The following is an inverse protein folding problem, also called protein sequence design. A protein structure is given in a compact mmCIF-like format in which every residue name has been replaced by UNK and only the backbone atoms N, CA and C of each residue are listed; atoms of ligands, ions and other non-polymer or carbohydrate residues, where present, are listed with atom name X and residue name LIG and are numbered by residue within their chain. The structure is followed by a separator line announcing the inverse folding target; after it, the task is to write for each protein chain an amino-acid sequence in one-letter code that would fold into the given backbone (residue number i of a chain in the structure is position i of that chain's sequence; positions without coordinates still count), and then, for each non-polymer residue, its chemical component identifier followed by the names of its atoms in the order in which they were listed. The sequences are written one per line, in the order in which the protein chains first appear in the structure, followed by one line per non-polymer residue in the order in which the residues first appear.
data_IF_483369838398
#
_entry.id   IF_483369838398
#
_cell.length_a   1.000
_cell.length_b   1.000
_cell.length_c   1.000
_cell.angle_alpha   90.00
_cell.angle_beta   90.00
_cell.angle_gamma   90.00
#
_symmetry.space_group_name_H-M   'P 1'
#
loop_
_entity.id
_entity.type
_entity.pdbx_description
1 polymer ?
#
# COMPACT_ATOMS: atom_id res chain seq x y z
N UNK A 1 8.09 -34.98 -3.98
CA UNK A 1 6.99 -34.48 -4.87
C UNK A 1 5.70 -35.04 -4.53
N UNK A 2 5.01 -34.00 -4.66
CA UNK A 2 4.35 -32.99 -5.27
C UNK A 2 3.35 -31.85 -5.03
N UNK A 3 4.27 -30.51 -5.48
CA UNK A 3 3.45 -28.77 -5.52
C UNK A 3 2.21 -29.23 -5.42
N UNK A 4 1.88 -27.92 -5.37
CA UNK A 4 0.50 -27.33 -5.28
C UNK A 4 -0.49 -27.99 -4.73
N UNK A 5 -1.36 -26.76 -4.33
CA UNK A 5 -1.60 -25.24 -4.38
C UNK A 5 -2.69 -24.84 -3.17
N UNK A 6 -3.10 -23.71 -3.07
CA UNK A 6 -3.96 -23.41 -3.41
C UNK A 6 -4.30 -21.71 -2.04
N UNK A 7 -3.63 -20.71 -2.20
CA UNK A 7 -4.07 -19.69 -1.85
C UNK A 7 -6.05 -18.80 -2.31
N UNK A 8 -6.75 -19.06 -1.30
CA UNK A 8 -7.79 -18.46 -1.01
C UNK A 8 -8.43 -18.86 0.48
N UNK A 9 -8.01 -17.46 1.05
CA UNK A 9 -7.99 -16.83 2.23
C UNK A 9 -9.17 -15.90 2.04
N UNK A 10 -10.26 -15.66 1.54
CA UNK A 10 -11.78 -15.76 1.68
C UNK A 10 -12.31 -14.50 2.16
N UNK A 11 -12.28 -12.96 2.01
CA UNK A 11 -12.90 -12.14 2.20
C UNK A 11 -13.89 -12.41 2.75
N UNK A 12 -14.10 -11.73 4.58
CA UNK A 12 -14.85 -11.79 5.40
C UNK A 12 -14.93 -9.98 6.18
N UNK A 13 -16.24 -9.67 5.67
CA UNK A 13 -16.45 -8.55 6.22
C UNK A 13 -16.78 -8.40 7.73
N UNK A 14 -16.02 -8.06 8.21
CA UNK A 14 -16.25 -7.53 9.83
C UNK A 14 -15.15 -6.49 10.60
N UNK A 15 -15.92 -5.56 11.46
CA UNK A 15 -16.14 -4.53 10.95
C UNK A 15 -14.93 -3.55 11.05
N UNK A 16 -15.25 -2.53 10.42
CA UNK A 16 -14.08 -1.54 9.49
C UNK A 16 -12.42 -1.76 9.97
N UNK A 17 -11.96 -2.53 9.56
CA UNK A 17 -10.49 -3.11 10.35
C UNK A 17 -9.74 -2.74 9.13
N UNK A 18 -9.52 -1.47 8.89
CA UNK A 18 -8.63 -1.50 7.92
C UNK A 18 -7.42 -1.93 7.92
N UNK A 19 -7.63 -2.96 6.56
CA UNK A 19 -6.83 -3.86 6.11
C UNK A 19 -5.55 -3.53 6.45
N UNK A 20 -4.37 -4.25 6.50
CA UNK A 20 -2.96 -3.70 6.57
C UNK A 20 -2.36 -4.43 5.56
N UNK A 21 -2.33 -3.79 4.71
CA UNK A 21 -1.78 -4.16 3.10
C UNK A 21 0.29 -3.90 3.18
N UNK A 22 0.53 -5.44 2.46
CA UNK A 22 2.24 -5.00 2.39
C UNK A 22 2.19 -3.67 1.44
N UNK A 23 3.74 -3.08 2.02
CA UNK A 23 3.58 -2.32 0.70
C UNK A 23 4.20 -2.59 0.01
N UNK A 24 5.22 -3.63 -0.82
CA UNK A 24 5.23 -4.42 -1.67
C UNK A 24 3.92 -4.48 -2.99
N UNK A 25 3.16 -5.12 -2.45
CA UNK A 25 1.63 -5.08 -3.01
C UNK A 25 1.08 -3.40 -3.23
N UNK A 26 0.94 -3.01 -2.33
CA UNK A 26 0.84 -1.29 -2.47
C UNK A 26 1.90 -1.02 -4.21
N UNK A 27 2.56 -1.36 -3.77
CA UNK A 27 3.50 -0.44 -4.80
C UNK A 27 2.93 -1.22 -6.10
N UNK A 28 3.01 -2.50 -6.39
CA UNK A 28 2.44 -3.47 -7.58
C UNK A 28 1.44 -2.47 -8.49
N UNK A 29 0.40 -2.43 -6.93
CA UNK A 29 -1.16 -1.73 -7.67
C UNK A 29 -1.34 -0.38 -7.21
N UNK A 30 0.03 0.64 -7.14
CA UNK A 30 0.30 2.14 -6.84
C UNK A 30 -0.24 2.72 -7.63
N UNK A 31 -0.13 2.45 -9.41
CA UNK A 31 -0.43 3.29 -10.17
C UNK A 31 -2.29 2.89 -10.27
N UNK A 32 -2.63 1.84 -9.83
CA UNK A 32 -3.95 1.80 -9.99
C UNK A 32 -5.35 2.14 -8.94
N UNK A 33 -4.47 2.00 -7.55
CA UNK A 33 -5.29 2.11 -6.71
C UNK A 33 -5.20 3.49 -6.39
N UNK A 34 -4.01 4.50 -6.25
CA UNK A 34 -3.78 5.67 -6.15
C UNK A 34 -3.46 6.55 -6.97
N UNK A 35 -3.01 5.85 -8.03
CA UNK A 35 -2.70 6.87 -9.58
C UNK A 35 -1.48 7.60 -9.29
N UNK A 36 -0.52 6.86 -8.44
CA UNK A 36 0.77 7.60 -8.09
C UNK A 36 2.07 6.45 -8.53
N UNK A 37 3.10 7.24 -9.21
CA UNK A 37 4.59 5.83 -9.26
C UNK A 37 4.86 5.21 -8.09
N UNK A 38 4.88 3.89 -8.82
CA UNK A 38 5.88 3.02 -7.56
C UNK A 38 6.68 3.91 -6.77
N UNK A 39 7.47 4.71 -7.33
CA UNK A 39 8.60 5.61 -6.69
C UNK A 39 8.16 6.61 -5.65
N UNK A 40 6.97 7.05 -6.05
CA UNK A 40 6.53 7.82 -4.92
C UNK A 40 6.19 6.84 -3.68
N UNK A 41 5.69 5.77 -3.55
CA UNK A 41 5.48 4.91 -2.28
C UNK A 41 6.79 4.40 -2.24
N UNK A 42 7.76 4.41 -2.64
CA UNK A 42 9.12 4.25 -2.31
C UNK A 42 9.27 5.09 -1.59
N UNK A 43 9.44 6.57 -2.35
CA UNK A 43 9.69 7.66 -1.26
C UNK A 43 8.98 7.72 -0.11
N UNK A 44 7.79 7.63 0.08
CA UNK A 44 6.98 7.74 1.14
C UNK A 44 6.84 6.91 2.05
N UNK A 45 7.62 5.41 1.98
CA UNK A 45 7.66 4.38 2.60
C UNK A 45 9.21 4.81 2.97
N UNK A 46 10.26 5.26 2.14
CA UNK A 46 11.77 5.14 2.46
C UNK A 46 12.20 5.41 3.72
N UNK A 47 11.16 6.34 4.90
CA UNK A 47 11.46 6.98 6.02
C UNK A 47 11.17 5.35 7.33
N UNK A 48 9.54 5.31 6.59
CA UNK A 48 9.11 3.95 7.60
C UNK A 48 9.95 2.60 7.40
N UNK A 49 9.90 2.34 8.56
CA UNK A 49 10.64 0.71 8.69
C UNK A 49 9.44 -0.14 8.70
N UNK A 50 7.94 0.03 8.55
CA UNK A 50 7.02 -0.55 8.51
C UNK A 50 6.32 -1.56 7.43
N UNK A 51 6.45 -2.64 7.30
CA UNK A 51 6.56 -3.37 6.19
C UNK A 51 5.25 -3.80 5.72
N UNK A 52 3.97 -3.05 6.14
CA UNK A 52 2.44 -3.05 5.98
C UNK A 52 1.64 -1.70 6.56
N UNK A 53 1.19 -1.49 5.94
CA UNK A 53 0.36 -0.29 6.10
C UNK A 53 -1.11 -0.49 5.62
N UNK A 54 -2.22 0.60 6.20
CA UNK A 54 -3.56 0.39 5.57
C UNK A 54 -3.56 1.42 4.67
N UNK A 55 -4.84 1.27 3.75
CA UNK A 55 -5.31 1.79 2.92
C UNK A 55 -5.53 3.66 2.79
N UNK A 56 -5.54 3.65 4.03
CA UNK A 56 -6.14 5.42 4.20
C UNK A 56 -4.91 5.45 4.77
N UNK A 57 -4.07 5.18 5.63
CA UNK A 57 -2.46 5.58 5.94
C UNK A 57 -1.66 5.90 5.02
N UNK A 58 -1.58 4.87 3.86
CA UNK A 58 -0.98 4.94 2.54
C UNK A 58 -1.73 6.03 2.04
N UNK A 59 -2.86 6.15 1.38
CA UNK A 59 -3.36 7.62 1.05
C UNK A 59 -3.10 8.84 1.54
N UNK A 60 -2.94 8.75 3.10
CA UNK A 60 -2.87 9.95 3.48
C UNK A 60 -1.36 10.39 3.40
N UNK A 61 -0.16 9.64 3.65
CA UNK A 61 1.09 9.02 3.22
C UNK A 61 1.80 10.06 2.01
N UNK A 62 0.69 9.59 1.40
CA UNK A 62 0.83 9.97 -0.35
C UNK A 62 0.64 10.93 -0.65
N UNK A 63 -0.60 11.50 -0.39
CA UNK A 63 -0.78 12.84 -0.34
C UNK A 63 -0.50 14.00 0.68
N UNK A 64 0.34 13.70 1.68
CA UNK A 64 1.27 14.41 2.51
C UNK A 64 2.36 14.64 2.06
N UNK A 65 3.02 13.45 1.17
CA UNK A 65 4.40 13.43 0.20
C UNK A 65 4.21 14.34 -1.06
N UNK A 66 3.01 13.97 -2.01
CA UNK A 66 2.61 14.65 -2.65
C UNK A 66 3.03 16.55 -2.39
N UNK A 67 2.36 16.78 -1.44
CA UNK A 67 1.86 17.98 -1.25
C UNK A 67 3.18 19.04 -0.91
N UNK A 68 4.20 18.19 0.06
CA UNK A 68 5.60 18.29 0.53
C UNK A 68 6.01 18.82 -0.47
N UNK A 69 6.19 17.98 -1.96
CA UNK A 69 6.95 17.74 -3.12
C UNK A 69 6.34 19.29 -3.88
N UNK A 70 5.12 19.79 -3.61
CA UNK A 70 4.96 21.16 -4.47
C UNK A 70 5.49 22.15 -3.43
N UNK A 71 6.33 22.72 -3.40
CA UNK A 71 7.45 23.63 -3.23
C UNK A 71 6.79 24.61 -4.44
N UNK A 72 6.05 25.27 -4.43
CA UNK A 72 6.13 26.95 -5.56
C UNK A 72 7.11 27.74 -5.20
#
# INVERSE_FOLDING_TARGET
MTKEQLDKGKAKEAPVKESLFYIHQLQKHSRDIFGVKPEVLDGVFAKSKEIQVTKSEAKKRIDAFLRKGVKQ
#
